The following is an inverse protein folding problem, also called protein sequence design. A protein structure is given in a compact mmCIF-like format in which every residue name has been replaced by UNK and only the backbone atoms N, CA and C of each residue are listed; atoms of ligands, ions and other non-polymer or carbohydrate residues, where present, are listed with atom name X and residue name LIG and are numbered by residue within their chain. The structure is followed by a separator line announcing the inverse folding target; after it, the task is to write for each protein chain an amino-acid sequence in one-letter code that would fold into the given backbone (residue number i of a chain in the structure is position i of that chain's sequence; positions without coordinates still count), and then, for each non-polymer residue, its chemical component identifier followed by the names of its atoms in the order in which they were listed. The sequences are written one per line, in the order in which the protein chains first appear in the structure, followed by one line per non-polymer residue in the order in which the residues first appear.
data_IF_774700732619
#
_entry.id   IF_774700732619
#
_cell.length_a   1.000
_cell.length_b   1.000
_cell.length_c   1.000
_cell.angle_alpha   90.00
_cell.angle_beta   90.00
_cell.angle_gamma   90.00
#
_symmetry.space_group_name_H-M   'P 1'
#
loop_
_entity.id
_entity.type
_entity.pdbx_description
1 polymer ?
#
# COMPACT_ATOMS: atom_id res chain seq x y z
N UNK A 1 12.32 6.44 -2.18
CA UNK A 1 13.52 5.62 -2.86
C UNK A 1 14.58 5.54 -1.10
N UNK A 2 14.91 6.73 -0.37
CA UNK A 2 15.67 6.40 0.74
C UNK A 2 15.10 5.13 1.13
N UNK A 3 13.68 4.71 1.37
CA UNK A 3 13.54 3.34 2.36
C UNK A 3 13.61 2.55 1.74
N UNK A 4 13.49 2.65 0.03
CA UNK A 4 13.87 1.35 -0.94
C UNK A 4 15.32 1.30 -0.82
N UNK A 5 16.67 2.27 -1.30
CA UNK A 5 18.05 1.92 -0.82
C UNK A 5 18.59 1.20 0.34
N UNK A 6 17.91 1.61 1.59
CA UNK A 6 17.96 1.35 2.66
C UNK A 6 17.48 -0.57 2.69
N UNK A 7 16.59 -0.87 1.88
CA UNK A 7 15.97 -2.24 2.16
C UNK A 7 17.03 -3.01 0.95
N UNK A 8 17.47 -2.56 0.11
CA UNK A 8 17.99 -3.43 -0.92
C UNK A 8 19.62 -2.75 -0.96
N UNK A 9 20.11 -2.02 -0.24
CA UNK A 9 21.77 -1.53 -0.15
C UNK A 9 22.12 -1.27 -2.21
N UNK A 10 23.05 -1.88 -2.48
CA UNK A 10 23.53 -1.97 -4.09
C UNK A 10 23.00 -2.44 -5.10
N UNK A 11 22.72 -3.45 -4.40
CA UNK A 11 21.89 -4.64 -5.44
C UNK A 11 20.50 -4.08 -6.12
N UNK A 12 20.38 -2.96 -6.76
CA UNK A 12 19.38 -2.65 -7.44
C UNK A 12 19.17 -2.39 -9.06
N UNK A 13 18.40 -3.10 -9.62
CA UNK A 13 18.11 -2.11 -10.83
C UNK A 13 17.48 -1.48 -11.35
N UNK A 14 17.47 -0.16 -12.33
CA UNK A 14 16.84 0.72 -12.88
C UNK A 14 16.47 0.77 -14.36
N UNK A 15 15.45 1.08 -14.57
CA UNK A 15 14.88 0.87 -15.87
C UNK A 15 13.81 1.78 -15.90
N UNK A 16 12.67 1.80 -16.71
CA UNK A 16 11.53 2.57 -17.06
C UNK A 16 10.40 1.51 -16.99
N UNK A 17 9.25 1.32 -16.60
CA UNK A 17 8.30 0.62 -16.91
C UNK A 17 7.84 1.15 -17.86
N UNK A 18 7.01 -0.56 -18.82
CA UNK A 18 6.99 -0.68 -20.25
C UNK A 18 6.02 0.09 -20.66
N UNK A 19 6.44 0.86 -21.96
CA UNK A 19 5.56 1.58 -22.51
C UNK A 19 5.65 3.54 -22.04
N UNK A 20 6.10 3.51 -21.09
CA UNK A 20 6.23 4.89 -20.21
C UNK A 20 7.76 5.17 -20.17
N UNK A 21 7.38 6.38 -19.23
CA UNK A 21 8.59 7.38 -18.84
C UNK A 21 8.92 7.24 -17.38
N UNK A 22 8.04 6.25 -16.94
CA UNK A 22 7.84 6.73 -15.42
C UNK A 22 9.08 5.74 -14.66
N UNK A 23 10.48 5.68 -13.79
CA UNK A 23 11.52 5.10 -13.71
C UNK A 23 10.46 3.92 -12.75
N UNK A 24 11.24 2.42 -12.97
CA UNK A 24 11.26 1.20 -12.59
C UNK A 24 12.35 1.31 -11.64
N UNK A 25 12.39 0.88 -10.26
CA UNK A 25 13.90 0.52 -9.58
C UNK A 25 13.37 -0.98 -8.90
N UNK A 26 14.05 -2.18 -8.77
CA UNK A 26 13.59 -2.99 -8.06
C UNK A 26 15.19 -3.66 -7.80
N UNK A 27 14.69 -4.21 -6.31
CA UNK A 27 16.24 -4.57 -5.67
C UNK A 27 16.05 -5.66 -5.19
N UNK A 28 17.07 -6.50 -4.61
CA UNK A 28 17.00 -7.40 -3.29
C UNK A 28 17.15 -6.96 -2.05
N UNK A 29 16.24 -7.20 -1.26
CA UNK A 29 16.71 -7.65 0.32
C UNK A 29 16.57 -8.99 0.94
N UNK A 30 17.07 -9.16 1.87
CA UNK A 30 17.46 -10.62 2.83
C UNK A 30 16.24 -10.03 4.31
N UNK A 31 15.82 -11.41 4.26
CA UNK A 31 14.75 -11.74 5.68
C UNK A 31 14.64 -12.74 5.88
N UNK A 32 15.10 -13.37 7.13
CA UNK A 32 14.70 -14.38 7.68
C UNK A 32 15.38 -15.93 6.90
N UNK A 33 17.02 -15.46 6.08
CA UNK A 33 17.69 -16.16 5.14
C UNK A 33 17.23 -16.27 3.71
N UNK A 34 15.55 -15.74 3.67
CA UNK A 34 15.54 -15.63 2.04
C UNK A 34 15.67 -14.23 1.09
N UNK A 35 15.64 -14.42 0.10
CA UNK A 35 15.78 -13.56 -0.86
C UNK A 35 14.25 -12.38 -1.01
N UNK A 36 14.12 -11.60 -1.18
CA UNK A 36 12.67 -10.92 -0.90
C UNK A 36 13.27 -10.10 -2.23
N UNK A 37 12.38 -9.87 -3.32
CA UNK A 37 12.26 -9.05 -4.59
C UNK A 37 11.78 -7.40 -3.69
N UNK A 38 11.84 -6.47 -3.95
CA UNK A 38 11.58 -5.13 -3.87
C UNK A 38 11.36 -4.45 -4.60
N UNK A 39 10.21 -4.04 -5.11
CA UNK A 39 9.93 -2.64 -5.83
C UNK A 39 9.42 -1.21 -5.43
N UNK A 40 10.62 -0.31 -5.93
CA UNK A 40 10.13 0.98 -5.85
C UNK A 40 8.65 1.54 -6.71
N UNK A 41 7.99 1.88 -6.41
CA UNK A 41 6.74 2.19 -7.00
C UNK A 41 6.78 4.11 -7.01
N UNK A 42 6.38 4.80 -7.92
CA UNK A 42 6.06 5.95 -8.15
C UNK A 42 5.27 6.41 -6.31
N UNK A 43 5.94 7.62 -6.36
CA UNK A 43 5.22 8.27 -5.32
C UNK A 43 3.92 8.43 -5.52
N UNK A 44 2.78 8.59 -4.50
CA UNK A 44 1.47 8.41 -5.72
C UNK A 44 0.69 9.48 -3.99
N UNK A 45 -0.22 9.57 -4.19
CA UNK A 45 -1.52 10.21 -3.24
C UNK A 45 -2.64 9.37 -3.16
N UNK A 46 -2.99 9.03 -3.91
CA UNK A 46 -4.34 8.00 -4.63
C UNK A 46 -3.95 7.02 -6.13
N UNK A 47 -4.69 5.69 -6.04
CA UNK A 47 -4.70 4.69 -7.03
C UNK A 47 -5.84 5.84 -8.01
N UNK A 48 -6.25 6.30 -7.82
CA UNK A 48 -7.44 7.28 -9.27
C UNK A 48 -6.38 7.38 -9.99
N UNK A 49 -6.42 7.89 -11.48
CA UNK A 49 -5.76 7.44 -12.78
C UNK A 49 -5.35 8.49 -12.94
N UNK A 50 -5.34 9.60 -12.34
CA UNK A 50 -5.12 10.98 -12.81
C UNK A 50 -3.64 11.07 -13.40
N UNK A 51 -2.99 10.73 -13.22
CA UNK A 51 -1.39 10.61 -12.99
C UNK A 51 -0.73 9.17 -14.26
N UNK A 52 0.65 9.49 -15.00
CA UNK A 52 0.95 8.21 -15.33
C UNK A 52 1.56 7.39 -14.06
N UNK A 53 1.76 7.83 -12.97
CA UNK A 53 2.47 7.25 -11.76
C UNK A 53 1.44 6.58 -10.91
N UNK A 54 0.17 6.98 -10.56
CA UNK A 54 -0.75 6.44 -10.29
C UNK A 54 -1.47 5.16 -10.98
N UNK A 55 -1.39 5.52 -11.90
CA UNK A 55 -1.50 4.11 -13.30
C UNK A 55 -1.05 3.68 -12.99
N UNK A 56 0.22 3.92 -12.95
CA UNK A 56 1.25 2.53 -13.18
C UNK A 56 1.42 2.10 -11.94
N UNK A 57 1.26 2.57 -10.78
CA UNK A 57 1.21 2.25 -9.61
C UNK A 57 -0.06 1.36 -9.08
N UNK A 58 -0.95 1.76 -9.66
CA UNK A 58 -2.12 0.99 -9.89
C UNK A 58 -2.22 -0.27 -10.23
N UNK A 59 -1.86 -0.78 -11.56
CA UNK A 59 -1.52 -1.45 -12.28
C UNK A 59 -0.77 -2.35 -12.09
N UNK A 60 0.41 -2.02 -11.61
CA UNK A 60 1.38 -3.09 -10.93
C UNK A 60 0.60 -3.82 -9.95
N UNK A 61 0.20 -2.55 -8.80
CA UNK A 61 -0.65 -3.63 -7.25
C UNK A 61 -1.82 -4.28 -7.80
N UNK A 62 -2.66 -4.35 -8.49
CA UNK A 62 -3.74 -5.07 -9.28
C UNK A 62 -3.17 -6.27 -9.90
N UNK A 63 -2.54 -6.03 -10.71
CA UNK A 63 -2.36 -6.95 -11.91
C UNK A 63 -1.01 -8.00 -11.28
N UNK A 64 -0.30 -7.35 -10.82
CA UNK A 64 1.00 -7.92 -10.68
C UNK A 64 0.89 -8.58 -9.33
N UNK A 65 0.12 -7.96 -8.49
CA UNK A 65 -0.44 -8.73 -7.10
C UNK A 65 1.10 -9.45 -5.89
N UNK A 66 1.42 -8.07 -5.65
CA UNK A 66 2.74 -8.37 -4.65
C UNK A 66 2.06 -9.21 -3.38
N UNK A 67 3.13 -9.91 -3.10
CA UNK A 67 2.94 -10.63 -1.92
C UNK A 67 2.82 -10.16 -0.49
N UNK A 68 3.43 -8.69 -0.41
CA UNK A 68 2.53 -7.84 0.50
C UNK A 68 3.20 -6.14 0.02
N UNK A 69 2.70 -5.03 0.39
CA UNK A 69 2.81 -3.69 0.41
C UNK A 69 3.27 -2.83 1.58
N UNK A 70 4.39 -2.29 1.42
CA UNK A 70 4.72 -1.57 2.72
C UNK A 70 4.32 -0.24 1.85
N UNK A 71 3.62 0.30 2.54
CA UNK A 71 2.75 1.67 2.27
C UNK A 71 4.02 3.18 3.52
N UNK A 72 3.99 3.88 2.82
CA UNK A 72 5.62 4.75 3.41
C UNK A 72 4.16 6.16 3.85
N UNK A 73 4.29 6.31 4.91
CA UNK A 73 3.23 7.02 5.50
C UNK A 73 4.10 8.52 6.19
N UNK A 74 4.27 9.70 5.79
CA UNK A 74 4.74 10.79 6.47
C UNK A 74 4.21 10.74 7.95
N UNK A 75 4.82 10.36 9.15
CA UNK A 75 4.59 11.08 10.49
C UNK A 75 4.24 12.40 10.70
N UNK A 76 4.96 13.18 10.25
CA UNK A 76 4.48 14.78 10.25
C UNK A 76 3.19 15.11 9.31
N UNK A 77 2.93 14.55 8.35
CA UNK A 77 1.70 14.92 7.75
C UNK A 77 0.59 14.00 7.41
N UNK A 78 0.09 12.66 8.42
CA UNK A 78 -0.07 10.91 8.50
C UNK A 78 -1.95 11.33 7.96
N UNK A 79 -3.00 12.78 8.26
CA UNK A 79 -4.08 12.95 7.37
C UNK A 79 -4.15 12.50 5.75
N UNK A 80 -3.01 13.00 5.41
CA UNK A 80 -2.75 13.66 3.78
C UNK A 80 -2.46 11.75 3.47
N UNK A 81 -1.67 11.08 4.07
CA UNK A 81 -1.50 9.68 3.74
C UNK A 81 -2.41 8.85 3.85
N UNK A 82 -3.23 9.15 5.06
CA UNK A 82 -4.11 7.67 5.44
C UNK A 82 -4.97 7.79 4.27
N UNK A 83 -4.95 8.66 2.95
CA UNK A 83 -6.42 8.75 1.98
C UNK A 83 -5.59 7.59 1.36
N UNK A 84 -4.45 7.26 0.80
CA UNK A 84 -3.75 6.48 0.34
C UNK A 84 -4.00 5.25 0.76
N UNK A 85 -3.94 5.16 1.84
CA UNK A 85 -3.26 4.00 3.12
C UNK A 85 -5.29 3.17 3.08
N UNK A 86 -6.01 4.05 3.14
CA UNK A 86 -7.57 3.31 2.92
C UNK A 86 -7.47 2.89 1.80
N UNK A 87 -7.15 3.49 0.53
CA UNK A 87 -7.43 2.69 -1.11
C UNK A 87 -6.75 1.25 -0.93
N UNK A 88 -5.39 1.65 -0.12
CA UNK A 88 -4.64 -0.08 -0.68
C UNK A 88 -5.01 -0.85 0.14
N UNK A 89 -5.67 -0.54 1.64
CA UNK A 89 -6.36 -1.54 2.13
C UNK A 89 -7.73 -2.20 1.69
N UNK A 90 -8.71 -1.19 0.54
CA UNK A 90 -9.59 -2.30 -0.08
C UNK A 90 -9.20 -3.24 -0.87
N UNK A 91 -7.93 -3.13 -1.59
CA UNK A 91 -7.48 -3.82 -1.96
C UNK A 91 -6.84 -5.56 -1.71
N UNK A 92 -7.47 -5.33 -0.46
CA UNK A 92 -7.01 -6.93 0.47
C UNK A 92 -5.80 -7.54 0.49
N UNK A 93 -4.79 -6.79 0.15
CA UNK A 93 -3.46 -7.15 0.01
C UNK A 93 -2.32 -7.27 1.04
N UNK A 94 -1.73 -7.97 1.64
CA UNK A 94 -1.05 -7.78 3.08
C UNK A 94 -0.08 -7.11 2.98
N UNK A 95 0.11 -6.10 4.14
CA UNK A 95 0.15 -4.61 4.66
C UNK A 95 1.05 -4.03 5.38
N UNK A 96 1.76 -3.65 5.72
CA UNK A 96 2.49 -3.05 6.72
C UNK A 96 3.07 -1.67 6.36
N UNK A 97 2.42 -0.67 7.30
CA UNK A 97 2.77 0.79 7.39
C UNK A 97 4.36 0.85 8.25
N UNK A 98 4.81 1.72 7.00
CA UNK A 98 6.39 2.30 7.44
C UNK A 98 5.64 3.58 7.87
N UNK A 99 5.63 4.02 9.17
CA UNK A 99 5.24 4.98 9.93
C UNK A 99 6.88 6.14 9.95
N UNK A 100 7.30 7.22 8.62
CA UNK A 100 8.12 7.75 8.85
C UNK A 100 8.30 9.12 9.23
N UNK A 101 9.49 9.19 9.24
CA UNK A 101 10.10 10.99 10.18
C UNK A 101 10.16 10.80 11.61
N UNK A 102 9.71 9.75 12.11
CA UNK A 102 9.61 9.90 13.49
C UNK A 102 10.71 10.74 14.14
N UNK A 103 11.99 10.42 13.85
CA UNK A 103 12.69 11.42 14.46
C UNK A 103 11.88 13.27 14.51
N UNK A 104 11.61 13.38 13.18
CA UNK A 104 11.11 15.22 13.15
C UNK A 104 9.65 15.13 14.31
N UNK A 105 8.83 13.93 14.56
CA UNK A 105 7.48 14.06 14.98
C UNK A 105 8.36 14.45 16.99
N UNK A 106 9.44 13.55 17.11
CA UNK A 106 10.41 13.62 18.55
C UNK A 106 11.09 15.02 18.61
N UNK A 107 11.14 15.71 17.67
CA UNK A 107 12.02 17.28 17.64
C UNK A 107 10.78 18.15 17.92
N UNK A 108 9.43 18.10 16.91
CA UNK A 108 8.57 18.66 17.42
C UNK A 108 7.61 18.78 19.21
N UNK A 109 8.22 17.81 19.46
CA UNK A 109 7.65 17.10 20.97
C UNK A 109 6.42 16.70 21.03
N UNK A 110 5.94 16.11 19.33
CA UNK A 110 4.44 15.73 19.26
C UNK A 110 4.64 13.94 19.63
N UNK A 111 3.57 13.25 19.61
CA UNK A 111 3.97 12.18 20.00
C UNK A 111 1.94 11.38 19.65
N UNK A 112 2.66 10.10 18.44
CA UNK A 112 1.98 9.69 17.94
C UNK A 112 1.69 7.99 18.45
N UNK A 113 0.16 7.72 18.76
CA UNK A 113 -0.13 6.43 18.97
C UNK A 113 -0.10 5.13 18.32
N UNK A 114 1.28 5.04 18.22
CA UNK A 114 1.47 3.44 16.99
C UNK A 114 0.53 2.32 17.05
N UNK A 115 0.96 1.88 18.39
CA UNK A 115 -0.01 0.85 19.34
C UNK A 115 -1.83 1.43 18.77
N UNK A 116 -2.41 2.15 18.94
CA UNK A 116 -4.09 2.42 18.43
C UNK A 116 -3.79 2.64 16.88
N UNK A 117 -3.21 3.65 16.07
CA UNK A 117 -3.36 3.60 14.97
C UNK A 117 -3.31 2.15 14.08
N UNK A 118 -2.29 1.40 14.61
CA UNK A 118 -2.12 -0.53 14.52
C UNK A 118 -3.39 -1.06 14.11
N UNK A 119 -3.93 -0.75 15.47
CA UNK A 119 -5.37 -1.18 15.61
C UNK A 119 -6.66 -0.83 15.34
N UNK A 120 -6.74 0.39 14.98
CA UNK A 120 -7.72 1.06 14.02
C UNK A 120 -7.38 1.08 12.35
N UNK A 121 -6.36 0.53 11.96
CA UNK A 121 -6.07 0.19 10.66
C UNK A 121 -6.09 -1.26 10.72
N UNK A 122 -5.70 -2.19 11.88
CA UNK A 122 -5.67 -3.72 11.32
C UNK A 122 -4.59 -3.70 10.65
N UNK A 123 -3.38 -3.51 10.60
CA UNK A 123 -2.33 -3.63 9.87
C UNK A 123 -1.65 -3.32 10.69
N UNK A 124 -0.14 -4.04 10.78
CA UNK A 124 0.93 -3.24 11.75
C UNK A 124 1.94 -2.22 11.30
N UNK A 125 1.91 -1.38 12.18
CA UNK A 125 2.53 -0.15 11.91
C UNK A 125 3.51 0.06 12.33
N UNK A 126 4.73 0.21 11.54
CA UNK A 126 6.50 0.08 12.22
C UNK A 126 6.78 1.66 12.26
N UNK A 127 7.24 1.99 13.35
CA UNK A 127 7.69 3.40 13.28
C UNK A 127 9.17 3.33 12.47
N UNK A 128 9.59 4.52 12.10
CA UNK A 128 11.02 4.21 11.26
C UNK A 128 11.30 5.88 10.97
N UNK A 129 12.67 5.65 10.99
CA UNK A 129 13.64 6.44 10.51
C UNK A 129 14.63 6.61 9.60
N UNK A 130 13.81 6.95 8.03
CA UNK A 130 14.39 6.27 6.76
C UNK A 130 16.05 6.32 7.06
N UNK A 131 16.60 7.63 6.82
CA UNK A 131 17.34 8.25 6.84
C UNK A 131 18.60 8.20 7.46
N UNK A 132 18.28 7.48 8.67
CA UNK A 132 19.68 6.53 9.73
C UNK A 132 19.16 5.41 9.69
N UNK A 133 18.15 4.32 8.81
CA UNK A 133 18.36 3.07 8.97
C UNK A 133 17.48 2.91 10.49
N UNK A 134 17.20 3.36 10.80
CA UNK A 134 16.43 3.02 12.37
C UNK A 134 14.88 2.30 12.09
N UNK A 135 14.34 1.12 12.72
CA UNK A 135 13.50 -0.22 12.68
C UNK A 135 13.33 -0.61 10.63
N UNK A 136 14.28 -0.42 9.73
CA UNK A 136 14.32 -0.85 8.57
C UNK A 136 14.09 -2.48 8.47
N UNK A 137 15.46 -3.58 9.84
CA UNK A 137 14.75 -4.30 9.58
C UNK A 137 13.75 -4.88 10.08
N UNK A 138 13.28 -4.14 11.48
CA UNK A 138 12.15 -4.76 11.68
C UNK A 138 10.87 -4.53 11.11
N UNK A 139 10.92 -3.80 9.67
CA UNK A 139 9.77 -3.03 8.98
C UNK A 139 9.75 -4.33 7.59
N UNK A 140 10.97 -4.78 7.35
CA UNK A 140 11.02 -5.79 6.47
C UNK A 140 10.29 -7.12 6.96
N UNK A 141 11.02 -7.37 8.24
CA UNK A 141 10.73 -8.77 8.67
C UNK A 141 8.82 -8.67 9.21
N UNK A 142 8.55 -7.55 9.56
CA UNK A 142 6.90 -7.15 9.49
C UNK A 142 6.05 -7.51 8.46
N UNK A 143 6.83 -6.82 7.02
CA UNK A 143 6.06 -7.43 6.24
C UNK A 143 6.23 -9.09 5.46
N UNK A 144 7.85 -9.25 5.58
CA UNK A 144 7.70 -11.11 5.49
C UNK A 144 6.21 -11.79 6.60
N UNK A 145 6.37 -11.08 7.13
CA UNK A 145 5.16 -12.09 8.14
C UNK A 145 4.03 -12.01 7.63
N UNK A 146 3.69 -10.54 6.98
CA UNK A 146 2.39 -10.62 6.54
C UNK A 146 1.63 -11.30 5.21
N UNK A 147 2.83 -11.40 4.44
CA UNK A 147 3.04 -12.08 3.71
C UNK A 147 2.34 -14.24 3.65
N UNK A 148 2.32 -14.31 5.28
CA UNK A 148 1.95 -15.58 5.60
C UNK A 148 0.84 -15.52 6.46
N UNK A 149 0.34 -14.61 7.20
CA UNK A 149 -1.05 -13.94 7.87
C UNK A 149 -2.57 -13.80 7.15
N UNK A 150 -2.20 -13.17 5.93
CA UNK A 150 -2.97 -12.73 5.10
C UNK A 150 -3.63 -11.36 5.27
N UNK A 151 -4.34 -11.18 4.68
CA UNK A 151 -5.31 -9.55 5.12
C UNK A 151 -6.58 -9.49 6.63
N UNK A 152 -6.11 -8.81 7.14
CA UNK A 152 -6.53 -8.83 9.09
C UNK A 152 -7.59 -8.08 8.79
N UNK A 153 -8.04 -7.43 8.06
CA UNK A 153 -9.15 -6.51 8.03
C UNK A 153 -10.08 -6.29 6.89
N UNK A 154 -11.47 -6.52 7.85
CA UNK A 154 -12.52 -6.06 6.56
C UNK A 154 -12.67 -4.93 6.25
N UNK A 155 -13.10 -4.37 4.91
CA UNK A 155 -13.03 -3.40 3.84
C UNK A 155 -14.01 -2.57 4.68
N UNK A 156 -15.52 -3.19 5.14
CA UNK A 156 -16.67 -2.50 5.88
C UNK A 156 -16.07 -1.69 7.12
N UNK A 157 -15.06 -1.51 7.78
CA UNK A 157 -14.61 -0.94 8.78
C UNK A 157 -14.47 0.14 8.27
N UNK A 158 -13.64 0.36 6.95
CA UNK A 158 -13.27 1.50 6.53
C UNK A 158 -14.77 2.72 6.13
N UNK A 159 -16.25 2.56 6.15
CA UNK A 159 -17.24 3.04 5.66
C UNK A 159 -18.13 3.02 6.54
N UNK A 160 -19.26 4.20 6.44
CA UNK A 160 -20.19 4.29 6.85
C UNK A 160 -21.26 3.55 6.76
N UNK A 161 -22.57 3.03 7.80
CA UNK A 161 -23.29 2.19 7.19
C UNK A 161 -24.44 2.36 5.56
N UNK A 162 -24.46 3.75 5.24
CA UNK A 162 -25.06 4.06 3.94
C UNK A 162 -23.86 3.46 2.75
N UNK A 163 -22.64 3.91 3.12
CA UNK A 163 -21.37 3.96 2.22
C UNK A 163 -21.32 1.97 1.63
N UNK A 164 -21.39 1.38 2.76
CA UNK A 164 -20.99 0.18 3.36
C UNK A 164 -22.59 -0.60 2.37
N UNK A 165 -23.73 -0.56 2.86
CA UNK A 165 -24.55 -0.97 2.36
C UNK A 165 -24.78 -1.10 0.33
N UNK A 166 -24.43 -0.01 -0.15
CA UNK A 166 -24.30 0.57 -1.56
C UNK A 166 -23.17 -0.53 -2.15
N UNK A 167 -21.67 -0.49 -1.29
CA UNK A 167 -21.05 -0.73 -2.45
C UNK A 167 -21.03 -2.32 -2.24
N UNK A 168 -21.49 -2.83 -1.09
CA UNK A 168 -22.21 -4.45 -1.08
C UNK A 168 -23.26 -4.79 -2.03
N UNK A 169 -24.16 -3.72 -2.49
CA UNK A 169 -24.82 -4.39 -3.62
C UNK A 169 -24.10 -4.38 -4.95
N UNK A 170 -23.32 -3.23 -5.11
CA UNK A 170 -22.71 -3.34 -6.26
C UNK A 170 -21.68 -4.05 -6.15
N UNK A 171 -20.77 -5.10 -5.30
CA UNK A 171 -19.68 -5.65 -5.22
C UNK A 171 -20.80 -7.42 -5.34
N UNK A 172 -22.07 -7.49 -4.99
CA UNK A 172 -22.41 -8.74 -5.41
C UNK A 172 -23.37 -8.90 -6.52
N UNK A 173 -23.53 -7.97 -7.73
CA UNK A 173 -23.94 -7.45 -8.47
C UNK A 173 -22.56 -7.33 -9.72
N UNK A 174 -21.05 -7.22 -9.44
CA UNK A 174 -20.13 -7.62 -10.15
C UNK A 174 -19.50 -8.72 -9.37
N UNK A 175 -19.46 -9.86 -9.06
CA UNK A 175 -18.84 -10.33 -8.41
C UNK A 175 -18.10 -11.56 -9.36
N UNK A 176 -18.55 -11.91 -10.37
CA UNK A 176 -18.36 -12.80 -11.15
C UNK A 176 -17.38 -12.55 -12.05
N UNK A 177 -17.46 -11.07 -13.08
CA UNK A 177 -16.99 -10.11 -13.24
C UNK A 177 -15.67 -9.70 -12.79
N UNK A 178 -15.67 -9.32 -11.63
CA UNK A 178 -14.49 -8.93 -10.60
C UNK A 178 -13.63 -10.12 -10.49
N UNK A 179 -14.35 -11.40 -10.14
CA UNK A 179 -13.65 -12.27 -9.97
C UNK A 179 -12.70 -13.02 -11.27
N UNK A 180 -13.42 -12.95 -12.23
CA UNK A 180 -12.82 -13.15 -13.83
C UNK A 180 -11.82 -12.25 -14.25
N UNK A 181 -11.88 -11.05 -13.67
CA UNK A 181 -10.62 -9.80 -13.92
C UNK A 181 -9.83 -10.19 -13.25
N UNK A 182 -9.65 -10.80 -11.72
CA UNK A 182 -8.79 -11.09 -11.09
C UNK A 182 -8.40 -9.63 -10.17
N UNK A 183 -9.75 -8.93 -9.94
CA UNK A 183 -9.81 -7.69 -8.86
C UNK A 183 -10.85 -7.77 -7.79
N UNK A 184 -10.32 -7.47 -6.38
CA UNK A 184 -11.23 -7.41 -5.94
C UNK A 184 -12.96 -7.15 -5.41
N UNK A 185 -13.81 -7.66 -5.62
CA UNK A 185 -14.97 -7.27 -6.28
C UNK A 185 -15.27 -5.76 -5.31
N UNK A 186 -14.99 -6.24 -3.59
CA UNK A 186 -15.31 -4.53 -2.94
C UNK A 186 -14.46 -3.80 -3.37
N UNK A 187 -12.95 -3.48 -3.43
CA UNK A 187 -12.44 -2.37 -4.22
C UNK A 187 -13.25 -2.11 -5.43
N UNK A 188 -13.58 -2.77 -6.44
CA UNK A 188 -13.98 -2.77 -7.72
C UNK A 188 -15.41 -1.57 -7.59
N UNK A 189 -16.27 -2.14 -7.02
CA UNK A 189 -17.70 -1.87 -6.16
C UNK A 189 -17.26 -0.19 -5.67
N UNK A 190 -16.18 0.03 -4.95
CA UNK A 190 -15.96 1.25 -4.35
C UNK A 190 -15.70 2.37 -5.71
N UNK A 191 -14.43 2.09 -6.83
CA UNK A 191 -14.18 2.32 -7.77
C UNK A 191 -15.23 2.58 -8.95
N UNK A 192 -16.13 1.77 -9.28
CA UNK A 192 -17.37 2.13 -10.03
C UNK A 192 -18.27 3.00 -9.68
N UNK A 193 -18.41 2.73 -7.93
CA UNK A 193 -19.47 4.30 -7.65
C UNK A 193 -19.00 5.42 -7.72
N UNK A 194 -17.68 5.57 -7.57
CA UNK A 194 -16.32 6.54 -7.90
C UNK A 194 -16.48 7.29 -9.37
N UNK A 195 -17.02 6.22 -10.34
CA UNK A 195 -17.32 6.72 -11.82
C UNK A 195 -15.55 6.41 -12.71
N UNK A 196 -14.96 5.45 -12.13
CA UNK A 196 -13.44 5.42 -12.47
C UNK A 196 -13.58 4.66 -13.40
N UNK A 197 -13.43 5.30 -14.55
CA UNK A 197 -13.80 4.75 -15.92
C UNK A 197 -12.79 3.70 -16.52
N UNK A 198 -12.09 3.24 -16.08
CA UNK A 198 -10.77 1.87 -15.84
C UNK A 198 -11.53 0.72 -15.64
N UNK A 199 -12.38 0.94 -14.16
CA UNK A 199 -12.82 -0.49 -14.21
C UNK A 199 -14.31 -0.36 -14.53
N UNK A 200 -14.55 0.51 -15.12
CA UNK A 200 -16.17 0.14 -15.90
C UNK A 200 -15.74 -0.67 -17.16
N UNK A 201 -14.49 -0.78 -17.42
CA UNK A 201 -14.44 -0.99 -18.94
C UNK A 201 -13.72 -2.70 -18.79
N UNK A 202 -12.86 -2.69 -17.41
CA UNK A 202 -12.59 -4.64 -17.33
C UNK A 202 -13.59 -5.24 -16.98
#
# INVERSE_FOLDING_TARGET
TTLFNALTGSNQYVGNWPGVTVEKKEGRAQVEGKSVTVVDLPGIYSLSPYSMEEIVARDFIVGERPDAIIDIIDATNIERNLYLTAQLLELERPMVIALNFMDEVEKHGDHIDVAGLSKALGVPVIPITARSGENIQTLLEAAHRQMHVGVTIEPDDLYDGFTHQIHHKVGELIHDKAYAAHIPAHWASIKLIEGDALVEKA
#
